data_IF_476616938205
#
_entry.id   IF_476616938205
#
_cell.length_a   1.000
_cell.length_b   1.000
_cell.length_c   1.000
_cell.angle_alpha   90.00
_cell.angle_beta   90.00
_cell.angle_gamma   90.00
#
_symmetry.space_group_name_H-M   'P 1'
#
loop_
_entity.id
_entity.type
_entity.pdbx_description
1 polymer ?
#
# COMPACT_ATOMS: atom_id res chain seq x y z
N UNK A 1 9.07 -9.13 27.48
CA UNK A 1 7.57 -10.13 28.01
C UNK A 1 7.39 -11.39 27.01
N UNK A 2 7.59 -12.38 27.93
CA UNK A 2 7.64 -13.56 27.30
C UNK A 2 6.35 -14.09 27.01
N UNK A 3 6.16 -14.54 25.60
CA UNK A 3 4.49 -14.62 24.90
C UNK A 3 4.35 -15.75 25.65
N UNK A 4 5.19 -16.74 25.73
CA UNK A 4 5.12 -17.86 26.05
C UNK A 4 4.61 -18.57 27.76
N UNK A 5 5.07 -17.77 28.28
CA UNK A 5 4.60 -17.59 30.33
C UNK A 5 3.33 -16.72 29.97
N UNK A 6 2.42 -16.40 28.97
CA UNK A 6 1.49 -15.40 29.01
C UNK A 6 0.23 -16.02 28.87
N UNK A 7 0.65 -16.91 27.38
CA UNK A 7 -0.23 -17.95 27.14
C UNK A 7 -0.43 -19.20 27.70
N UNK A 8 0.87 -19.63 28.81
CA UNK A 8 0.26 -20.76 29.35
C UNK A 8 -0.12 -20.40 30.85
N UNK A 9 -0.38 -19.17 31.17
CA UNK A 9 -1.09 -18.43 32.37
C UNK A 9 -2.74 -18.56 31.75
N UNK A 10 -3.36 -18.04 30.43
CA UNK A 10 -4.14 -18.28 29.76
C UNK A 10 -4.74 -19.76 29.78
N UNK A 11 -3.78 -20.50 29.48
CA UNK A 11 -4.67 -22.14 29.64
C UNK A 11 -4.44 -22.88 30.62
N UNK A 12 -4.04 -21.99 31.64
CA UNK A 12 -4.37 -22.57 33.24
C UNK A 12 -5.26 -22.72 33.63
N UNK A 13 -6.15 -20.99 33.41
CA UNK A 13 -7.45 -20.54 33.77
C UNK A 13 -8.66 -21.21 33.11
N UNK A 14 -9.47 -20.99 34.24
CA UNK A 14 -11.06 -21.40 33.98
C UNK A 14 -11.45 -20.95 32.58
N UNK A 15 -12.49 -21.59 31.73
CA UNK A 15 -13.15 -20.90 30.72
C UNK A 15 -12.97 -19.55 30.13
N UNK A 16 -13.47 -18.71 31.20
CA UNK A 16 -13.52 -16.92 30.88
C UNK A 16 -12.21 -17.13 30.35
N UNK A 17 -10.88 -17.10 30.20
CA UNK A 17 -9.42 -16.73 29.77
C UNK A 17 -9.65 -16.73 28.94
N UNK A 18 -10.30 -17.84 27.98
CA UNK A 18 -10.55 -18.11 26.49
C UNK A 18 -10.70 -16.78 25.96
N UNK A 19 -11.71 -16.34 26.18
CA UNK A 19 -12.12 -14.75 25.92
C UNK A 19 -11.28 -14.02 25.96
N UNK A 20 -10.61 -13.67 27.14
CA UNK A 20 -9.36 -13.01 27.71
C UNK A 20 -7.83 -12.89 26.38
N UNK A 21 -7.83 -14.15 26.56
CA UNK A 21 -6.79 -14.61 25.65
C UNK A 21 -7.10 -14.07 23.97
N UNK A 22 -7.97 -14.05 23.51
CA UNK A 22 -8.31 -13.93 22.21
C UNK A 22 -8.33 -12.09 22.24
N UNK A 23 -9.01 -11.60 23.14
CA UNK A 23 -8.76 -10.05 23.14
C UNK A 23 -7.27 -9.64 23.25
N UNK A 24 -6.38 -10.26 24.63
CA UNK A 24 -5.31 -10.08 24.46
C UNK A 24 -4.20 -10.16 22.93
N UNK A 25 -4.51 -11.16 22.28
CA UNK A 25 -4.08 -11.78 21.10
C UNK A 25 -4.79 -10.10 19.95
N UNK A 26 -5.37 -9.66 20.08
CA UNK A 26 -5.94 -8.43 19.63
C UNK A 26 -5.77 -7.44 19.27
N UNK A 27 -4.64 -7.20 20.81
CA UNK A 27 -4.21 -5.76 21.14
C UNK A 27 -2.88 -5.64 19.86
N UNK A 28 -2.39 -7.04 19.11
CA UNK A 28 -1.02 -6.70 18.54
C UNK A 28 -0.83 -6.81 17.03
N UNK A 29 -0.50 -6.57 15.75
CA UNK A 29 -0.18 -6.67 14.78
C UNK A 29 -0.95 -7.73 13.95
N UNK A 30 -1.20 -7.67 13.03
CA UNK A 30 -2.23 -8.88 12.39
C UNK A 30 -1.06 -10.13 12.56
N UNK A 31 0.06 -9.48 12.07
CA UNK A 31 1.33 -10.53 11.75
C UNK A 31 1.87 -11.39 13.14
N UNK A 32 1.79 -10.27 14.02
CA UNK A 32 1.83 -10.77 15.42
C UNK A 32 1.08 -11.68 16.30
N UNK A 33 -0.23 -11.45 15.52
CA UNK A 33 -1.74 -12.40 16.17
C UNK A 33 -1.60 -14.08 15.47
N UNK A 34 -0.94 -13.78 14.24
CA UNK A 34 -0.50 -15.57 13.68
C UNK A 34 0.47 -15.94 14.55
N UNK A 35 1.59 -15.45 14.66
CA UNK A 35 2.97 -16.09 15.22
C UNK A 35 2.10 -16.40 17.05
N UNK A 36 1.34 -15.39 17.97
CA UNK A 36 0.68 -16.11 18.93
C UNK A 36 -0.32 -17.10 18.97
N UNK A 37 -0.91 -17.41 18.23
CA UNK A 37 -1.80 -18.58 17.70
C UNK A 37 -1.12 -20.11 17.03
N UNK A 38 -0.44 -19.76 16.57
CA UNK A 38 0.88 -20.37 15.93
C UNK A 38 1.56 -21.17 17.50
N UNK A 39 1.84 -20.28 18.45
CA UNK A 39 2.53 -20.74 19.34
C UNK A 39 1.96 -21.38 20.42
N UNK A 40 0.67 -20.64 20.73
CA UNK A 40 -1.16 -21.57 21.11
C UNK A 40 -0.70 -23.15 20.64
N UNK A 41 -0.90 -23.16 19.49
CA UNK A 41 -1.17 -24.65 18.82
C UNK A 41 -0.13 -25.86 19.43
N UNK A 42 1.15 -24.70 19.34
CA UNK A 42 2.45 -26.30 19.62
C UNK A 42 2.47 -26.27 20.85
N UNK A 43 2.03 -25.41 21.82
CA UNK A 43 1.86 -25.31 23.24
C UNK A 43 0.97 -26.53 23.82
N UNK A 44 -0.16 -26.57 22.67
CA UNK A 44 -1.22 -27.20 22.61
C UNK A 44 -1.08 -28.65 22.74
N UNK A 45 -0.29 -29.09 21.67
CA UNK A 45 0.26 -29.86 21.69
C UNK A 45 1.47 -31.04 22.18
N UNK A 46 2.05 -29.81 22.28
CA UNK A 46 3.52 -30.41 23.46
C UNK A 46 2.18 -30.89 24.89
N UNK A 47 1.63 -30.03 25.43
CA UNK A 47 0.69 -30.79 26.60
C UNK A 47 -0.37 -31.74 26.38
N UNK A 48 -0.89 -31.82 25.56
CA UNK A 48 -1.37 -33.18 25.08
C UNK A 48 -0.38 -34.54 24.85
N UNK A 49 0.33 -34.24 24.20
CA UNK A 49 1.24 -35.08 24.16
C UNK A 49 1.86 -35.84 25.57
N UNK A 50 1.95 -34.77 26.60
CA UNK A 50 2.61 -35.09 28.21
C UNK A 50 1.46 -35.69 28.66
N UNK A 51 0.14 -35.57 28.53
CA UNK A 51 -0.65 -36.76 29.12
C UNK A 51 -1.51 -37.73 28.10
N UNK A 52 -0.39 -38.26 26.93
CA UNK A 52 -1.18 -39.12 26.09
C UNK A 52 -2.13 -39.10 25.08
N UNK A 53 -2.79 -37.99 25.10
CA UNK A 53 -3.70 -37.41 23.95
C UNK A 53 -3.29 -37.27 22.97
N UNK A 54 -3.89 -37.93 21.67
CA UNK A 54 -3.40 -37.46 20.61
C UNK A 54 -4.60 -36.12 20.33
N UNK A 55 -3.94 -35.17 19.74
CA UNK A 55 -5.20 -34.10 19.33
C UNK A 55 -6.17 -34.21 18.34
N UNK A 56 -5.53 -34.79 17.05
CA UNK A 56 -6.62 -35.17 16.19
C UNK A 56 -7.88 -36.00 16.59
N UNK A 57 -7.70 -36.95 17.36
CA UNK A 57 -9.08 -37.92 17.97
C UNK A 57 -9.82 -37.37 18.72
N UNK A 58 -9.21 -35.98 19.40
CA UNK A 58 -10.74 -35.31 20.19
C UNK A 58 -11.10 -33.59 19.49
N UNK A 59 -10.04 -33.17 18.31
CA UNK A 59 -10.26 -32.26 17.92
C UNK A 59 -10.34 -31.95 16.48
N UNK A 60 -12.12 -32.16 15.87
CA UNK A 60 -12.25 -32.39 14.70
C UNK A 60 -11.24 -30.88 13.26
N UNK A 61 -10.11 -31.69 12.33
CA UNK A 61 -9.43 -30.52 11.71
C UNK A 61 -7.97 -29.70 12.28
N UNK A 62 -8.01 -30.41 13.76
CA UNK A 62 -7.13 -29.69 14.11
C UNK A 62 -5.42 -30.05 13.31
N UNK A 63 -5.24 -30.73 12.60
CA UNK A 63 -4.01 -30.51 11.56
C UNK A 63 -4.61 -29.42 10.17
N UNK A 64 -5.58 -28.72 10.14
CA UNK A 64 -5.69 -27.72 9.59
C UNK A 64 -5.74 -26.51 10.38
N UNK A 65 -5.38 -26.57 11.70
CA UNK A 65 -5.25 -25.32 12.20
C UNK A 65 -3.96 -23.92 11.84
N UNK A 66 -3.16 -25.03 11.54
CA UNK A 66 -1.66 -23.86 10.97
C UNK A 66 -1.95 -23.68 9.47
N UNK A 67 -2.36 -25.04 8.60
CA UNK A 67 -2.81 -24.16 7.70
C UNK A 67 -4.08 -22.87 7.18
N UNK A 68 -4.57 -22.99 8.38
CA UNK A 68 -5.34 -21.46 8.55
C UNK A 68 -4.84 -20.62 8.79
N UNK A 69 -4.00 -20.68 9.79
CA UNK A 69 -3.01 -19.50 10.19
C UNK A 69 -2.08 -19.05 8.84
N UNK A 70 -1.30 -20.30 8.04
CA UNK A 70 -0.59 -19.93 6.95
C UNK A 70 -1.52 -19.31 5.68
N UNK A 71 -2.77 -19.33 5.41
CA UNK A 71 -3.65 -18.76 4.88
C UNK A 71 -3.73 -17.21 4.90
N UNK A 72 -4.30 -17.06 6.78
CA UNK A 72 -4.39 -15.64 7.20
C UNK A 72 -3.23 -15.05 6.96
N UNK A 73 -1.99 -15.61 7.11
CA UNK A 73 -0.50 -14.68 6.77
C UNK A 73 -0.59 -14.32 5.44
N UNK A 74 -0.94 -14.85 4.68
CA UNK A 74 -0.50 -14.84 2.73
C UNK A 74 -1.22 -13.97 3.10
N UNK A 75 -3.12 -13.71 3.44
CA UNK A 75 -3.79 -12.51 3.40
C UNK A 75 -3.23 -11.72 3.91
N UNK A 76 -2.49 -11.07 5.12
CA UNK A 76 -2.30 -10.27 5.63
C UNK A 76 -0.71 -9.96 4.77
N UNK A 77 0.04 -10.61 4.51
CA UNK A 77 0.81 -10.04 3.25
C UNK A 77 0.82 -9.89 1.79
N UNK A 78 -0.41 -10.17 1.49
CA UNK A 78 -1.01 -9.48 0.10
C UNK A 78 -1.25 -8.23 0.20
N UNK A 79 -2.24 -8.50 1.35
CA UNK A 79 -2.89 -6.88 1.32
C UNK A 79 -1.96 -5.79 1.99
N UNK A 80 -0.20 -6.64 2.39
CA UNK A 80 0.64 -4.96 2.38
C UNK A 80 1.29 -4.72 1.04
N UNK A 81 1.56 -6.00 0.54
CA UNK A 81 2.00 -5.67 -0.87
C UNK A 81 1.34 -4.74 -2.25
N UNK A 82 -0.17 -5.03 -2.03
CA UNK A 82 -1.15 -4.31 -2.56
C UNK A 82 -1.34 -3.12 -2.47
N UNK A 83 -0.77 -2.33 -0.69
CA UNK A 83 -0.86 -1.44 -0.42
C UNK A 83 0.74 -1.04 -0.76
N UNK A 84 1.50 -1.00 -0.37
CA UNK A 84 2.46 -0.90 -1.17
C UNK A 84 2.58 -0.11 -2.91
N UNK A 85 2.39 -1.48 -3.54
CA UNK A 85 2.45 -1.43 -4.93
C UNK A 85 1.20 0.11 -5.37
N UNK A 86 0.53 0.01 -4.67
CA UNK A 86 -0.27 1.32 -4.81
C UNK A 86 0.18 2.84 -4.62
N UNK A 87 0.58 3.04 -3.21
CA UNK A 87 1.39 3.39 -3.09
C UNK A 87 3.12 4.35 -4.77
N UNK A 88 3.46 2.78 -4.41
CA UNK A 88 4.23 3.22 -5.47
C UNK A 88 3.54 4.07 -6.59
N UNK A 89 2.27 3.30 -7.48
CA UNK A 89 1.80 4.13 -8.44
C UNK A 89 1.43 5.46 -8.36
N UNK A 90 0.97 5.72 -7.35
CA UNK A 90 0.43 7.32 -7.11
C UNK A 90 2.65 7.93 -6.93
N UNK A 91 2.88 7.34 -6.59
CA UNK A 91 4.04 8.62 -6.67
C UNK A 91 4.42 8.56 -7.70
N UNK A 92 5.13 7.51 -8.87
CA UNK A 92 5.57 7.40 -10.34
C UNK A 92 3.97 8.35 -11.33
N UNK A 93 2.62 8.13 -10.68
CA UNK A 93 1.90 8.79 -11.24
C UNK A 93 1.95 10.78 -10.91
N UNK A 94 2.91 11.17 -10.05
CA UNK A 94 3.13 12.76 -9.52
C UNK A 94 4.07 12.49 -10.04
N UNK A 95 5.43 11.96 -10.03
CA UNK A 95 6.24 12.60 -11.09
C UNK A 95 6.11 12.71 -12.29
N UNK A 96 5.15 11.76 -13.12
CA UNK A 96 4.85 11.92 -14.74
C UNK A 96 4.04 13.20 -14.73
N UNK A 97 3.26 13.34 -13.78
CA UNK A 97 2.62 14.31 -13.62
C UNK A 97 3.69 16.23 -13.97
N UNK A 98 4.64 16.03 -12.81
CA UNK A 98 5.31 16.81 -12.52
C UNK A 98 6.40 17.13 -13.87
N UNK A 99 6.77 15.58 -14.53
CA UNK A 99 7.46 16.06 -15.29
C UNK A 99 6.56 16.51 -16.60
N UNK A 100 5.11 16.14 -16.80
CA UNK A 100 4.34 16.72 -17.83
C UNK A 100 4.73 18.37 -17.93
N UNK A 101 4.60 18.60 -16.83
CA UNK A 101 3.91 20.26 -16.80
C UNK A 101 5.34 21.15 -16.89
N UNK A 102 6.16 20.81 -16.39
CA UNK A 102 7.70 20.80 -16.88
C UNK A 102 7.92 21.39 -18.10
N UNK A 103 7.98 20.02 -18.74
CA UNK A 103 7.92 19.41 -20.12
C UNK A 103 7.10 20.75 -21.38
N UNK A 104 6.09 20.95 -20.65
CA UNK A 104 4.96 21.73 -21.06
C UNK A 104 5.64 23.22 -20.52
N UNK A 105 6.13 23.72 -20.11
CA UNK A 105 6.69 24.98 -19.67
C UNK A 105 7.95 25.30 -20.60
N UNK A 106 8.75 24.15 -20.68
CA UNK A 106 10.12 24.63 -21.34
C UNK A 106 9.43 24.60 -22.32
N UNK A 107 8.47 24.00 -22.84
CA UNK A 107 7.94 23.89 -24.98
C UNK A 107 7.44 25.10 -25.19
N UNK A 108 6.49 25.79 -24.24
CA UNK A 108 6.38 27.23 -24.28
C UNK A 108 7.45 28.28 -24.03
N UNK A 109 8.39 28.08 -23.23
CA UNK A 109 9.75 29.20 -23.07
C UNK A 109 10.35 28.59 -24.48
N UNK A 110 10.35 27.74 -25.31
CA UNK A 110 10.94 27.67 -26.53
C UNK A 110 10.23 28.01 -27.75
N UNK A 111 8.61 27.68 -27.44
CA UNK A 111 8.04 28.86 -28.81
C UNK A 111 7.91 30.35 -28.18
N UNK A 112 7.62 30.80 -27.31
CA UNK A 112 7.83 32.27 -27.00
C UNK A 112 9.39 32.79 -27.40
N UNK A 113 10.21 32.55 -26.81
CA UNK A 113 11.74 32.79 -26.94
C UNK A 113 11.90 32.97 -29.09
N UNK A 114 11.54 31.51 -29.63
CA UNK A 114 11.62 31.44 -30.95
C UNK A 114 10.71 32.89 -31.78
N UNK A 115 9.78 32.75 -31.10
CA UNK A 115 9.29 33.88 -31.94
C UNK A 115 9.02 35.72 -31.80
N UNK A 116 10.01 35.65 -30.12
CA UNK A 116 10.34 37.12 -29.68
C UNK A 116 11.65 36.96 -30.32
N UNK A 117 12.64 35.94 -30.63
CA UNK A 117 13.79 36.35 -31.65
C UNK A 117 14.29 36.11 -32.97
N UNK A 118 13.24 36.13 -33.46
CA UNK A 118 12.41 36.26 -35.08
C UNK A 118 13.67 35.30 -35.76
N UNK A 119 13.41 33.40 -34.70
CA UNK A 119 14.29 32.44 -35.60
C UNK A 119 13.78 32.30 -36.53
N UNK A 120 14.68 31.22 -37.53
CA UNK A 120 14.07 30.65 -38.64
C UNK A 120 12.60 30.24 -39.06
N UNK A 121 12.33 30.02 -37.92
CA UNK A 121 11.04 28.83 -37.80
C UNK A 121 10.18 29.95 -36.58
N UNK A 122 10.25 30.92 -36.69
CA UNK A 122 9.45 32.15 -36.07
C UNK A 122 7.83 31.66 -36.23
N UNK A 123 7.29 31.84 -37.88
CA UNK A 123 5.85 31.67 -38.09
C UNK A 123 5.55 30.01 -38.05
N UNK A 124 6.03 28.98 -37.57
CA UNK A 124 5.67 27.72 -37.58
C UNK A 124 5.63 27.51 -36.05
N UNK A 125 6.49 28.06 -35.23
CA UNK A 125 5.90 28.54 -33.83
C UNK A 125 4.98 29.56 -33.40
N UNK A 126 4.75 30.20 -34.13
CA UNK A 126 3.92 31.39 -33.97
C UNK A 126 2.37 30.38 -34.18
N UNK A 127 2.32 29.31 -35.19
CA UNK A 127 0.99 28.31 -35.73
C UNK A 127 1.00 27.44 -34.45
N UNK A 128 2.21 26.70 -33.93
CA UNK A 128 2.22 26.03 -32.57
C UNK A 128 1.46 26.78 -30.94
N UNK A 129 1.95 28.30 -31.30
CA UNK A 129 1.65 28.57 -29.86
C UNK A 129 -0.03 29.03 -30.06
N UNK A 130 -0.55 29.40 -31.11
CA UNK A 130 -2.19 29.35 -31.41
C UNK A 130 -2.61 28.23 -30.85
N UNK A 131 -2.13 27.06 -31.41
CA UNK A 131 -2.46 25.22 -30.96
C UNK A 131 -2.62 25.74 -29.35
N UNK A 132 -1.50 25.81 -28.46
CA UNK A 132 -1.58 26.42 -26.99
C UNK A 132 -2.06 26.28 -26.76
N UNK A 133 -2.58 27.62 -26.86
CA UNK A 133 -2.94 28.69 -26.79
C UNK A 133 -4.84 27.92 -26.57
N UNK A 134 -5.23 27.78 -27.50
CA UNK A 134 -6.83 27.14 -27.80
C UNK A 134 -6.73 26.35 -26.97
N UNK A 135 -5.75 25.00 -26.45
CA UNK A 135 -5.77 24.14 -25.62
C UNK A 135 -6.13 24.80 -24.13
N UNK A 136 -5.72 25.53 -23.88
CA UNK A 136 -5.20 26.03 -22.73
C UNK A 136 -6.66 26.62 -22.39
N UNK A 137 -7.13 27.66 -23.26
CA UNK A 137 -8.16 28.36 -22.93
C UNK A 137 -9.38 27.23 -23.27
N UNK A 138 -9.60 25.71 -23.90
CA UNK A 138 -9.87 24.60 -23.90
C UNK A 138 -10.54 24.42 -22.59
N UNK A 139 -9.16 23.73 -22.15
CA UNK A 139 -9.16 23.40 -20.32
C UNK A 139 -9.24 24.40 -19.52
N UNK A 140 -9.41 25.54 -19.36
CA UNK A 140 -9.60 26.60 -18.34
C UNK A 140 -8.54 27.03 -17.71
N UNK A 141 -7.19 26.86 -18.35
CA UNK A 141 -5.84 27.30 -17.57
C UNK A 141 -5.02 27.86 -18.15
N UNK A 142 -5.61 28.96 -19.47
CA UNK A 142 -5.36 29.77 -19.99
C UNK A 142 -4.31 31.02 -19.26
N UNK A 143 -3.22 31.38 -19.62
CA UNK A 143 -2.61 32.48 -18.86
C UNK A 143 -2.38 33.51 -19.47
N UNK A 144 -2.82 35.05 -19.64
CA UNK A 144 -2.61 36.59 -20.20
C UNK A 144 -1.62 36.45 -20.54
N UNK A 145 -0.65 36.53 -19.02
CA UNK A 145 0.63 36.89 -18.89
C UNK A 145 1.56 36.23 -19.70
N UNK A 146 1.45 34.76 -20.16
CA UNK A 146 2.43 33.68 -20.65
C UNK A 146 2.59 34.22 -21.96
N UNK A 147 1.73 34.41 -22.41
CA UNK A 147 1.39 35.25 -24.26
C UNK A 147 1.43 36.29 -24.39
N UNK A 148 1.65 37.34 -23.82
CA UNK A 148 1.83 38.73 -23.74
C UNK A 148 2.76 38.57 -25.23
N UNK A 149 2.56 39.73 -26.32
CA UNK A 149 3.46 39.90 -27.06
C UNK A 149 3.27 38.57 -28.35
N UNK A 150 2.45 37.69 -27.92
CA UNK A 150 2.10 36.72 -29.05
C UNK A 150 1.09 36.76 -29.50
N UNK A 151 -0.33 37.22 -28.79
CA UNK A 151 -1.61 37.49 -29.52
C UNK A 151 -1.56 38.50 -30.91
#
# INVERSE_FOLDING_TARGET
>A
MDYRSKILEFMQNNVESNADFIVWVKTFPEMQQVELMRELNRMTEEKANEIGLNMKEYIPNYEKADETLNTFEDAILNKRILKDYIKSLNVEQEKLKTKMIHDIEESKIYVISSILNNAPNALEMKRIAKQMIAVEKKFGVYNSETWEGIE
#
